data_IF_322082509849
#
_entry.id   IF_322082509849
#
_cell.length_a   1.000
_cell.length_b   1.000
_cell.length_c   1.000
_cell.angle_alpha   90.00
_cell.angle_beta   90.00
_cell.angle_gamma   90.00
#
_symmetry.space_group_name_H-M   'P 1'
#
loop_
_entity.id
_entity.type
_entity.pdbx_description
1 polymer ?
#
# COMPACT_ATOMS: atom_id res chain seq x y z
N UNK A 1 15.79 -5.46 3.35
CA UNK A 1 14.46 -6.77 4.10
C UNK A 1 13.72 -6.58 2.84
N UNK A 2 13.90 -7.50 1.62
CA UNK A 2 12.91 -7.32 0.74
C UNK A 2 11.47 -7.89 1.02
N UNK A 3 10.73 -8.24 -0.42
CA UNK A 3 9.22 -8.98 -0.14
C UNK A 3 8.64 -9.90 1.00
N UNK A 4 10.01 -10.48 1.24
CA UNK A 4 9.62 -11.38 2.51
C UNK A 4 9.65 -10.83 4.10
N UNK A 5 9.90 -9.43 4.08
CA UNK A 5 9.33 -8.64 5.61
C UNK A 5 8.01 -8.98 5.86
N UNK A 6 7.69 -9.61 7.01
CA UNK A 6 6.36 -9.79 7.83
C UNK A 6 5.97 -8.02 8.11
N UNK A 7 6.90 -7.19 7.87
CA UNK A 7 6.65 -5.83 8.51
C UNK A 7 6.28 -4.85 7.06
N UNK A 8 6.66 -5.52 5.79
CA UNK A 8 5.97 -4.73 4.54
C UNK A 8 4.42 -4.22 4.82
N UNK A 9 4.65 -2.65 4.19
CA UNK A 9 3.33 -2.29 4.13
C UNK A 9 2.56 -2.72 3.09
N UNK A 10 1.07 -3.42 3.23
CA UNK A 10 0.49 -4.37 2.50
C UNK A 10 -0.92 -3.27 1.82
N UNK A 11 -1.18 -3.80 0.23
CA UNK A 11 -2.15 -3.62 -0.20
C UNK A 11 -3.29 -4.77 0.31
N UNK A 12 -4.50 -4.47 0.10
CA UNK A 12 -5.36 -4.82 1.34
C UNK A 12 -7.35 -5.28 0.44
N UNK A 13 -7.57 -6.28 0.54
CA UNK A 13 -9.09 -6.12 -0.02
C UNK A 13 -9.77 -7.32 0.50
N UNK A 14 -11.02 -7.29 0.68
CA UNK A 14 -12.10 -8.14 0.91
C UNK A 14 -11.68 -9.23 0.17
N UNK A 15 -12.04 -10.34 0.70
CA UNK A 15 -12.05 -12.10 0.57
C UNK A 15 -12.54 -12.03 -1.13
N UNK A 16 -12.37 -12.64 -2.00
CA UNK A 16 -13.61 -12.66 -3.58
C UNK A 16 -13.07 -11.73 -4.26
N UNK A 17 -12.75 -10.68 -3.91
CA UNK A 17 -12.32 -9.14 -4.91
C UNK A 17 -10.60 -9.15 -5.73
N UNK A 18 -9.83 -10.33 -4.95
CA UNK A 18 -8.46 -10.34 -5.24
C UNK A 18 -8.25 -9.94 -7.20
N UNK A 19 -8.91 -10.62 -7.65
CA UNK A 19 -9.19 -11.06 -9.12
C UNK A 19 -9.98 -10.17 -9.87
N UNK A 20 -10.43 -8.77 -9.10
CA UNK A 20 -11.45 -8.03 -10.02
C UNK A 20 -9.98 -6.95 -10.72
N UNK A 21 -10.84 -6.48 -11.91
CA UNK A 21 -9.75 -6.12 -12.68
C UNK A 21 -9.52 -4.42 -12.22
N UNK A 22 -10.18 -3.97 -11.38
CA UNK A 22 -9.80 -2.53 -11.17
C UNK A 22 -8.94 -2.51 -9.78
N UNK A 23 -9.07 -3.67 -9.01
CA UNK A 23 -8.33 -4.11 -8.23
C UNK A 23 -6.84 -4.06 -8.23
N UNK A 24 -6.45 -4.97 -9.43
CA UNK A 24 -5.30 -5.82 -9.70
C UNK A 24 -4.42 -4.74 -10.85
N UNK A 25 -5.19 -3.88 -11.34
CA UNK A 25 -4.83 -2.60 -12.30
C UNK A 25 -4.40 -1.28 -10.71
N UNK A 26 -4.99 -1.75 -9.82
CA UNK A 26 -4.75 -1.00 -8.60
C UNK A 26 -3.21 -0.99 -8.14
N UNK A 27 -3.51 -3.01 -8.16
CA UNK A 27 -1.95 -3.04 -7.36
C UNK A 27 -0.57 -3.13 -8.74
N UNK A 28 -0.77 -3.23 -9.63
CA UNK A 28 -0.14 -3.27 -10.60
C UNK A 28 0.84 -1.82 -11.02
N UNK A 29 -0.25 -0.69 -10.79
CA UNK A 29 0.21 0.66 -10.72
C UNK A 29 0.79 0.78 -9.57
N UNK A 30 0.78 0.36 -8.05
CA UNK A 30 1.45 0.20 -6.68
C UNK A 30 2.90 -0.41 -6.93
N UNK A 31 2.74 -1.57 -7.67
CA UNK A 31 4.38 -2.20 -7.47
C UNK A 31 5.17 -2.01 -8.60
N UNK A 32 4.62 -0.49 -9.37
CA UNK A 32 5.55 0.09 -10.58
C UNK A 32 6.87 0.75 -10.23
N UNK A 33 7.28 0.57 -11.44
CA UNK A 33 9.00 1.31 -11.03
C UNK A 33 8.93 2.77 -10.83
N UNK A 34 7.86 3.72 -10.97
CA UNK A 34 7.59 4.56 -10.65
C UNK A 34 7.10 4.76 -9.47
N UNK A 35 6.89 4.16 -8.10
CA UNK A 35 6.55 4.19 -6.92
C UNK A 35 8.34 4.04 -6.63
N UNK A 36 8.53 2.78 -6.69
CA UNK A 36 9.89 3.10 -6.22
C UNK A 36 10.44 3.76 -6.73
N UNK A 37 10.50 4.68 -7.81
CA UNK A 37 11.66 5.68 -7.87
C UNK A 37 11.46 6.85 -7.04
N UNK A 38 9.95 6.43 -7.00
CA UNK A 38 9.47 8.18 -5.88
C UNK A 38 9.65 8.01 -4.74
N UNK A 39 9.71 6.63 -4.10
CA UNK A 39 10.36 6.32 -2.61
C UNK A 39 11.69 6.97 -2.17
N UNK A 40 12.21 6.07 -3.18
CA UNK A 40 13.65 6.28 -3.38
C UNK A 40 14.20 7.81 -3.50
N UNK A 41 13.48 8.37 -4.31
CA UNK A 41 14.04 10.50 -4.22
C UNK A 41 13.43 10.74 -3.56
N UNK A 42 12.06 10.45 -2.52
CA UNK A 42 11.51 11.12 -1.43
C UNK A 42 12.21 10.78 0.22
N UNK A 43 12.16 9.60 -0.39
CA UNK A 43 13.32 8.94 1.10
C UNK A 43 14.45 8.65 1.41
N UNK A 44 15.32 9.58 0.77
CA UNK A 44 16.88 9.23 0.41
C UNK A 44 17.56 9.18 1.57
N UNK A 45 16.70 8.98 3.35
CA UNK A 45 17.41 8.47 4.36
C UNK A 45 17.28 7.14 5.04
N UNK A 46 16.39 6.72 4.18
CA UNK A 46 16.02 5.21 4.16
C UNK A 46 14.73 5.26 5.37
N UNK A 47 14.50 5.86 5.58
CA UNK A 47 12.95 6.18 6.55
C UNK A 47 11.83 5.37 6.32
N UNK A 48 11.61 5.36 4.52
CA UNK A 48 10.37 4.47 3.70
C UNK A 48 11.56 3.25 2.66
N UNK A 49 11.57 2.49 2.46
CA UNK A 49 12.46 1.40 1.72
C UNK A 49 11.35 0.62 0.80
N UNK A 50 11.39 0.56 -0.16
CA UNK A 50 11.11 -0.04 -0.98
C UNK A 50 10.82 -1.81 -0.98
N UNK A 51 9.95 -2.62 -1.15
CA UNK A 51 9.86 -3.84 -1.10
C UNK A 51 9.53 -4.77 -2.26
N UNK A 52 9.46 -3.73 -3.08
CA UNK A 52 8.96 -4.26 -4.64
C UNK A 52 10.24 -5.43 -5.72
N UNK A 53 9.97 -6.27 -5.32
CA UNK A 53 11.77 -7.08 -6.37
C UNK A 53 11.61 -6.89 -7.78
N UNK A 54 10.11 -7.11 -8.52
CA UNK A 54 10.07 -7.19 -9.78
C UNK A 54 9.04 -6.35 -10.07
N UNK A 55 9.51 -4.86 -10.39
CA UNK A 55 8.09 -3.87 -10.40
C UNK A 55 7.90 -3.80 -11.69
N UNK A 56 6.28 -3.83 -11.77
CA UNK A 56 5.88 -3.14 -12.98
C UNK A 56 5.87 -1.70 -13.68
N UNK A 57 5.79 -2.04 -14.95
CA UNK A 57 5.59 -0.54 -16.43
C UNK A 57 4.62 0.49 -15.50
N UNK A 58 3.84 -0.03 -14.14
CA UNK A 58 2.77 0.56 -13.79
C UNK A 58 1.23 0.06 -14.26
N UNK A 59 1.31 -1.21 -15.10
CA UNK A 59 0.59 -1.61 -15.84
C UNK A 59 0.17 -3.29 -15.74
N UNK A 60 -0.72 -4.22 -15.60
CA UNK A 60 -0.76 -5.27 -16.15
C UNK A 60 -1.25 -5.69 -17.61
N UNK A 61 -0.35 -6.39 -18.25
CA UNK A 61 -1.05 -6.64 -19.29
C UNK A 61 -1.87 -7.74 -19.96
N UNK A 62 -2.66 -8.81 -18.77
CA UNK A 62 -3.88 -9.66 -18.84
C UNK A 62 -4.85 -9.06 -18.52
N UNK A 63 -4.92 -7.57 -18.15
CA UNK A 63 -5.88 -5.82 -17.92
C UNK A 63 -6.77 -5.63 -19.26
N UNK A 64 -7.68 -5.56 -19.77
CA UNK A 64 -8.30 -5.09 -20.52
C UNK A 64 -9.00 -3.35 -20.24
N UNK A 65 -7.28 -2.40 -20.09
CA UNK A 65 -7.81 -1.17 -19.37
C UNK A 65 -9.00 -0.22 -20.03
N UNK A 66 -9.10 -1.03 -21.62
CA UNK A 66 -10.38 0.08 -22.55
C UNK A 66 -11.16 -0.66 -21.44
N UNK A 67 -11.60 -1.90 -20.97
CA UNK A 67 -13.13 -1.68 -20.33
C UNK A 67 -13.57 -0.88 -19.20
N UNK A 68 -11.90 -0.56 -18.45
CA UNK A 68 -12.09 0.15 -16.78
C UNK A 68 -12.16 1.12 -17.12
N UNK A 69 -11.92 2.27 -18.48
CA UNK A 69 -11.93 3.29 -18.36
C UNK A 69 -13.51 4.66 -18.44
N UNK A 70 -13.15 4.68 -17.32
CA UNK A 70 -14.63 5.98 -16.90
C UNK A 70 -14.60 5.51 -15.17
N UNK A 71 -14.05 4.12 -15.19
CA UNK A 71 -14.76 3.55 -14.05
C UNK A 71 -13.74 4.49 -12.82
N UNK A 72 -14.05 3.82 -11.82
CA UNK A 72 -13.24 4.43 -10.12
C UNK A 72 -12.85 3.28 -8.88
N UNK A 73 -11.79 3.49 -8.68
CA UNK A 73 -11.31 2.64 -7.07
C UNK A 73 -11.29 3.07 -6.71
N UNK A 74 -11.23 3.12 -4.92
CA UNK A 74 -11.02 3.25 -4.09
C UNK A 74 -9.88 2.90 -2.63
N UNK A 75 -9.50 3.40 -2.41
CA UNK A 75 -8.09 3.04 -1.55
C UNK A 75 -8.46 3.80 -0.24
N UNK A 76 -8.61 3.28 0.65
CA UNK A 76 -8.39 4.20 2.24
C UNK A 76 -6.85 3.87 2.86
N UNK A 77 -6.48 4.39 3.00
CA UNK A 77 -4.70 4.67 3.83
C UNK A 77 -4.53 5.97 4.88
N UNK A 78 -3.79 5.64 5.73
CA UNK A 78 -3.32 6.91 6.66
C UNK A 78 -2.21 7.67 5.79
N UNK A 79 -1.93 8.74 5.70
CA UNK A 79 -1.63 9.84 5.12
C UNK A 79 -0.14 10.08 4.95
N UNK A 80 0.47 9.38 5.11
CA UNK A 80 1.95 9.59 4.86
C UNK A 80 3.13 8.10 5.40
N UNK A 81 3.67 7.44 4.76
CA UNK A 81 3.75 7.88 3.19
C UNK A 81 2.79 6.99 2.08
N UNK A 82 1.21 6.51 2.62
CA UNK A 82 0.29 5.58 1.76
C UNK A 82 0.09 6.46 1.27
N UNK A 83 -0.67 7.44 1.30
CA UNK A 83 -1.86 8.75 1.00
C UNK A 83 -1.09 9.47 -0.42
N UNK A 84 0.40 9.68 0.31
CA UNK A 84 1.41 10.42 -0.21
C UNK A 84 1.57 9.94 -1.77
N UNK A 85 2.38 8.29 -2.02
CA UNK A 85 2.57 7.45 -2.63
C UNK A 85 1.12 7.25 -3.85
N UNK A 86 -0.26 7.06 -3.43
CA UNK A 86 -1.27 6.70 -4.08
C UNK A 86 -1.63 8.40 -4.59
N UNK A 87 -1.56 9.48 -4.13
CA UNK A 87 -2.07 10.19 -4.55
C UNK A 87 -1.19 10.91 -5.70
N UNK A 88 0.28 11.04 -4.99
CA UNK A 88 1.61 11.35 -6.36
C UNK A 88 2.09 10.78 -7.34
N UNK A 89 1.65 9.34 -7.13
CA UNK A 89 1.99 8.55 -7.98
C UNK A 89 1.12 7.35 -8.92
N UNK A 90 0.60 6.47 -7.62
CA UNK A 90 -0.34 5.93 -8.21
C UNK A 90 -1.38 6.25 -9.19
N UNK A 91 -2.03 7.39 -8.91
CA UNK A 91 -3.18 8.40 -9.17
C UNK A 91 -3.05 8.97 -11.09
N UNK A 92 -2.13 9.03 -11.60
CA UNK A 92 -1.39 9.38 -12.13
C UNK A 92 -1.44 8.24 -13.61
N UNK A 93 -0.99 7.16 -12.85
CA UNK A 93 -0.79 6.04 -13.88
C UNK A 93 -2.30 5.54 -14.40
N UNK A 94 -3.29 5.23 -13.18
CA UNK A 94 -4.20 4.93 -13.70
C UNK A 94 -5.05 5.96 -14.16
N UNK A 95 -4.95 7.60 -13.93
CA UNK A 95 -5.57 7.89 -14.93
C UNK A 95 -5.26 8.21 -16.49
N UNK A 96 -4.06 7.93 -16.76
CA UNK A 96 -3.29 7.56 -18.38
C UNK A 96 -4.25 6.16 -18.76
N UNK A 97 -5.05 5.42 -18.16
CA UNK A 97 -5.90 4.87 -18.39
C UNK A 97 -7.39 4.95 -18.24
N UNK A 98 -7.67 6.40 -17.84
CA UNK A 98 -8.67 6.64 -18.17
C UNK A 98 -9.67 6.04 -16.30
N UNK A 99 -9.29 5.53 -15.87
CA UNK A 99 -9.42 4.88 -14.53
C UNK A 99 -9.17 6.47 -13.24
N UNK A 100 -10.13 5.91 -12.62
CA UNK A 100 -10.25 7.40 -11.34
C UNK A 100 -9.99 6.92 -9.65
N UNK A 101 -8.48 6.94 -9.49
CA UNK A 101 -8.55 6.49 -8.05
C UNK A 101 -8.78 7.27 -6.73
N UNK A 102 -9.52 7.15 -6.54
CA UNK A 102 -10.19 7.70 -5.20
C UNK A 102 -9.57 7.49 -3.80
N UNK A 103 -8.46 8.10 -3.31
CA UNK A 103 -7.77 8.26 -1.84
C UNK A 103 -8.69 8.43 -0.97
N UNK A 104 -8.89 8.16 0.19
CA UNK A 104 -10.09 8.35 1.40
C UNK A 104 -8.36 8.36 2.39
N UNK A 105 -8.44 9.25 3.40
CA UNK A 105 -7.22 9.62 4.55
C UNK A 105 -8.15 9.02 5.94
N UNK A 106 -7.55 8.41 6.54
CA UNK A 106 -7.79 7.54 7.92
C UNK A 106 -6.93 8.39 8.42
N UNK A 107 -6.84 8.79 9.90
CA UNK A 107 -6.02 9.05 11.03
C UNK A 107 -6.09 7.60 11.94
N UNK A 108 -6.53 6.41 11.73
CA UNK A 108 -7.01 5.61 12.79
C UNK A 108 -6.36 4.12 12.08
N UNK A 109 -6.36 2.73 12.54
CA UNK A 109 -6.03 1.98 12.18
C UNK A 109 -6.98 0.47 12.28
N UNK A 110 -8.48 0.99 12.48
CA UNK A 110 -9.39 0.32 12.38
C UNK A 110 -10.37 0.42 11.23
N UNK A 111 -10.86 1.42 11.07
CA UNK A 111 -11.91 2.49 10.32
C UNK A 111 -11.31 1.64 8.74
N UNK A 112 -10.00 1.73 8.37
CA UNK A 112 -9.79 1.33 6.89
C UNK A 112 -9.74 -0.14 6.80
N UNK A 113 -9.73 -1.03 7.99
CA UNK A 113 -10.54 -2.53 7.85
C UNK A 113 -11.88 -2.83 7.88
N UNK A 114 -12.03 -2.06 8.70
CA UNK A 114 -14.05 -1.87 8.30
C UNK A 114 -14.62 -1.71 7.00
N UNK A 115 -14.32 -0.61 6.26
CA UNK A 115 -14.71 0.31 5.17
C UNK A 115 -14.80 -1.10 3.96
N UNK A 116 -13.47 -1.37 4.20
CA UNK A 116 -13.24 -2.41 2.94
C UNK A 116 -13.92 -3.83 3.44
N UNK A 117 -14.10 -4.02 4.87
CA UNK A 117 -14.99 -5.38 4.96
C UNK A 117 -16.84 -5.06 4.24
N UNK A 118 -16.91 -4.04 4.71
CA UNK A 118 -18.01 -3.42 4.86
C UNK A 118 -18.70 -3.33 3.11
N UNK A 119 -17.42 -3.33 2.63
CA UNK A 119 -17.29 -3.49 0.61
C UNK A 119 -17.67 -1.55 0.63
N UNK A 120 -17.89 -0.56 1.41
CA UNK A 120 -17.76 0.70 0.62
C UNK A 120 -16.52 1.19 0.54
N UNK A 121 -15.72 0.89 0.73
CA UNK A 121 -13.69 1.46 0.02
C UNK A 121 -13.18 -0.07 -0.68
N UNK A 122 -12.76 0.00 -1.85
CA UNK A 122 -12.43 -1.56 -2.27
C UNK A 122 -11.11 -2.09 -2.11
N UNK A 123 -9.65 -1.32 -1.56
CA UNK A 123 -8.74 -1.42 -0.97
C UNK A 123 -8.51 -0.49 0.41
N UNK A 124 -7.17 -1.23 0.86
CA UNK A 124 -6.84 -0.75 1.88
C UNK A 124 -5.09 -0.39 1.51
N UNK A 125 -4.69 0.41 1.97
CA UNK A 125 -2.75 0.40 2.38
C UNK A 125 -2.34 1.43 3.17
N UNK A 126 -2.02 0.60 4.25
CA UNK A 126 -1.63 1.08 5.64
C UNK A 126 -1.29 0.72 6.67
N UNK A 127 -1.11 -1.44 6.60
CA UNK A 127 -0.85 -1.80 7.56
C UNK A 127 0.29 -3.38 6.88
N UNK A 128 0.62 -4.30 8.04
CA UNK A 128 1.64 -5.67 7.89
C UNK A 128 0.64 -6.14 7.80
N UNK A 129 1.29 -7.61 7.49
CA UNK A 129 0.29 -8.67 7.91
C UNK A 129 0.15 -9.42 8.77
N UNK A 130 1.08 -9.23 9.71
CA UNK A 130 0.66 -9.40 11.50
C UNK A 130 -0.44 -8.93 12.50
N UNK A 131 -0.62 -7.61 11.95
CA UNK A 131 -1.64 -7.04 12.22
C UNK A 131 -2.82 -7.12 11.50
N UNK A 132 -3.02 -7.18 10.18
CA UNK A 132 -4.62 -8.20 9.32
C UNK A 132 -4.53 -9.40 10.20
N UNK A 133 -3.52 -10.42 9.98
CA UNK A 133 -3.80 -11.56 10.99
C UNK A 133 -4.72 -11.65 12.07
N UNK A 134 -3.92 -10.76 13.18
CA UNK A 134 -4.84 -10.44 14.20
C UNK A 134 -6.11 -9.74 14.05
N UNK A 135 -6.17 -8.44 13.33
CA UNK A 135 -7.47 -7.81 13.32
C UNK A 135 -8.82 -9.24 12.75
N UNK A 136 -8.38 -10.03 11.59
CA UNK A 136 -9.46 -10.93 10.52
C UNK A 136 -9.96 -11.88 11.88
N UNK A 137 -8.79 -12.29 12.53
CA UNK A 137 -9.46 -13.19 13.84
C UNK A 137 -9.82 -12.72 14.87
N UNK A 138 -9.72 -11.03 15.42
CA UNK A 138 -10.43 -10.71 16.48
C UNK A 138 -11.97 -10.11 15.86
N UNK A 139 -11.47 -9.53 14.76
CA UNK A 139 -12.78 -8.95 14.33
C UNK A 139 -13.66 -10.06 13.43
N UNK A 140 -13.29 -10.95 12.89
CA UNK A 140 -14.58 -11.98 12.39
C UNK A 140 -14.00 -11.70 11.05
N UNK A 141 -13.31 -10.75 10.19
CA UNK A 141 -13.32 -10.22 9.03
C UNK A 141 -12.81 -11.32 8.02
N UNK A 142 -13.11 -10.82 7.06
CA UNK A 142 -12.36 -11.90 5.88
C UNK A 142 -11.24 -11.02 4.66
N UNK A 143 -10.43 -9.98 5.35
CA UNK A 143 -9.79 -9.35 4.79
C UNK A 143 -8.21 -10.16 4.06
N UNK A 144 -7.38 -9.89 2.47
CA UNK A 144 -6.94 -10.44 1.88
C UNK A 144 -5.48 -9.63 1.30
N UNK A 145 -4.14 -9.58 2.11
CA UNK A 145 -3.26 -9.08 1.72
C UNK A 145 -2.77 -9.37 0.25
N UNK A 146 -2.49 -8.54 -1.16
CA UNK A 146 -2.18 -8.96 -2.14
C UNK A 146 -1.19 -8.02 -2.86
N UNK A 147 -0.75 -7.42 -2.57
CA UNK A 147 0.52 -6.95 -2.75
C UNK A 147 1.53 -6.01 -1.40
N UNK A 148 3.22 -6.21 -1.60
CA UNK A 148 3.70 -5.72 -0.82
C UNK A 148 4.47 -4.66 -1.39
N UNK A 149 4.79 -3.52 -0.60
CA UNK A 149 5.22 -2.38 -1.19
C UNK A 149 6.23 -1.53 -0.66
N UNK A 150 6.38 -1.52 0.45
CA UNK A 150 7.20 -0.84 1.22
C UNK A 150 7.53 -1.25 2.74
N UNK A 151 8.56 -1.07 3.29
CA UNK A 151 9.04 -1.21 4.56
C UNK A 151 9.10 -0.01 5.37
N UNK A 152 9.10 0.68 6.97
CA UNK A 152 9.49 1.68 7.35
C UNK A 152 10.19 1.35 8.55
N UNK A 153 11.98 0.68 7.92
CA UNK A 153 12.68 0.31 9.25
C UNK A 153 12.63 1.20 10.41
N UNK A 154 12.47 0.69 11.94
CA UNK A 154 12.45 1.41 12.48
C UNK A 154 13.63 1.63 13.32
N UNK A 155 14.46 2.80 13.77
CA UNK A 155 15.51 3.06 13.85
C UNK A 155 16.14 3.57 15.61
N UNK A 156 17.54 3.41 16.09
CA UNK A 156 17.60 3.76 17.29
C UNK A 156 18.06 5.13 17.01
N UNK A 157 17.56 6.27 17.65
CA UNK A 157 17.80 7.72 17.81
C UNK A 157 18.52 8.22 18.75
N UNK A 158 19.80 8.21 18.86
CA UNK A 158 20.85 9.10 20.33
C UNK A 158 20.28 10.26 21.11
N UNK A 159 19.25 10.82 20.45
CA UNK A 159 18.90 11.75 21.55
C UNK A 159 20.35 12.79 22.00
N UNK A 160 20.30 12.91 23.17
CA UNK A 160 21.50 13.51 23.90
C UNK A 160 22.53 12.44 23.98
N UNK A 161 22.41 11.23 23.69
CA UNK A 161 23.57 10.65 23.93
C UNK A 161 24.09 9.92 22.53
N UNK A 162 25.48 10.23 22.49
CA UNK A 162 26.25 9.42 21.12
C UNK A 162 26.76 8.13 20.32
N UNK A 163 26.50 7.42 21.68
CA UNK A 163 26.90 6.13 21.85
C UNK A 163 26.14 4.82 22.28
N UNK A 164 26.20 3.84 22.15
CA UNK A 164 25.39 2.69 22.51
C UNK A 164 25.87 2.27 24.25
N UNK A 165 27.32 3.12 24.33
CA UNK A 165 27.43 2.89 25.75
C UNK A 165 26.83 3.26 27.35
N UNK A 166 25.76 4.16 26.73
CA UNK A 166 25.45 4.55 28.23
C UNK A 166 23.59 3.54 27.92
N UNK A 167 23.76 3.13 27.58
CA UNK A 167 22.19 1.98 27.68
C UNK A 167 22.61 1.00 28.23
N UNK A 168 23.79 0.50 28.63
CA UNK A 168 24.81 -0.44 29.87
C UNK A 168 24.00 -0.23 31.09
#
# INVERSE_FOLDING_TARGET
>A
EGSASPYANILVVKEGNEKNPLILALKAALESKQVQDYIKKTYPDGSVVTTIDKPTDGYDASIDYAALSGQTVSCAATPAPHAEILNNVVKDILAAKGITLKVVEYNDYVIPNKVVEDGEIDANYFQHDPYLDDFNKEQGTHLKSIAWIHCEPMGLFGGKQTTLDALK
#
